data_IF_753150880529
#
_entry.id   IF_753150880529
#
_cell.length_a   1.000
_cell.length_b   1.000
_cell.length_c   1.000
_cell.angle_alpha   90.00
_cell.angle_beta   90.00
_cell.angle_gamma   90.00
#
_symmetry.space_group_name_H-M   'P 1'
#
loop_
_entity.id
_entity.type
_entity.pdbx_description
1 polymer ?
#
# COMPACT_ATOMS: atom_id res chain seq x y z
N UNK A 1 -2.52 -6.08 53.45
CA UNK A 1 -4.07 -5.91 53.83
C UNK A 1 -4.45 -5.72 52.94
N UNK A 2 -5.10 -6.59 52.50
CA UNK A 2 -6.40 -6.65 50.79
C UNK A 2 -7.50 -5.47 51.37
N UNK A 3 -7.69 -4.92 50.30
CA UNK A 3 -8.85 -3.99 50.42
C UNK A 3 -10.20 -4.59 50.30
N UNK A 4 -11.05 -5.19 51.12
CA UNK A 4 -11.81 -6.16 50.80
C UNK A 4 -12.86 -5.49 50.84
N UNK A 5 -13.12 -4.57 49.89
CA UNK A 5 -14.58 -3.58 49.13
C UNK A 5 -15.14 -4.62 48.65
N UNK A 6 -16.55 -4.36 48.47
CA UNK A 6 -17.60 -5.93 48.56
C UNK A 6 -17.98 -5.14 46.48
N UNK A 7 -17.55 -4.46 46.00
CA UNK A 7 -17.09 -3.92 44.46
C UNK A 7 -16.91 -5.20 43.32
N UNK A 8 -17.07 -5.50 42.67
CA UNK A 8 -16.89 -6.70 41.80
C UNK A 8 -15.13 -6.04 41.31
N UNK A 9 -13.85 -6.91 41.64
CA UNK A 9 -12.63 -6.46 41.30
C UNK A 9 -12.33 -6.51 39.63
N UNK A 10 -12.22 -5.18 39.46
CA UNK A 10 -11.94 -4.54 38.09
C UNK A 10 -11.04 -5.25 37.58
N UNK A 11 -9.70 -5.42 37.89
CA UNK A 11 -8.33 -5.85 37.48
C UNK A 11 -8.42 -7.50 37.19
N UNK A 12 -9.21 -8.06 37.73
CA UNK A 12 -9.49 -9.82 37.30
C UNK A 12 -10.09 -9.66 36.17
N UNK A 13 -11.77 -8.73 36.40
CA UNK A 13 -12.41 -8.90 34.66
C UNK A 13 -11.96 -7.85 33.86
N UNK A 14 -10.62 -7.34 33.40
CA UNK A 14 -10.09 -6.53 32.36
C UNK A 14 -9.03 -7.71 31.81
N UNK A 15 -8.65 -9.00 33.07
CA UNK A 15 -8.03 -9.65 32.22
C UNK A 15 -8.56 -10.83 31.22
N UNK A 16 -8.54 -10.64 30.41
CA UNK A 16 -9.19 -11.28 28.87
C UNK A 16 -8.42 -12.65 28.87
N UNK A 17 -9.49 -13.30 29.71
CA UNK A 17 -8.83 -14.99 29.00
C UNK A 17 -7.99 -14.84 28.04
N UNK A 18 -7.32 -15.85 28.06
CA UNK A 18 -6.16 -16.25 26.34
C UNK A 18 -6.35 -17.15 25.99
N UNK A 19 -7.75 -17.54 26.38
CA UNK A 19 -8.17 -18.67 24.96
C UNK A 19 -9.00 -17.73 23.92
N UNK A 20 -9.67 -17.24 24.66
CA UNK A 20 -10.15 -15.68 23.48
C UNK A 20 -9.35 -14.90 22.65
N UNK A 21 -7.90 -14.64 23.09
CA UNK A 21 -6.96 -14.13 22.44
C UNK A 21 -6.42 -15.02 20.88
N UNK A 22 -6.30 -16.59 21.28
CA UNK A 22 -5.44 -17.01 20.30
C UNK A 22 -6.13 -17.08 19.13
N UNK A 23 -7.81 -17.22 19.20
CA UNK A 23 -8.51 -17.04 17.67
C UNK A 23 -8.18 -15.66 17.11
N UNK A 24 -7.89 -14.78 17.30
CA UNK A 24 -7.84 -13.57 16.89
C UNK A 24 -6.37 -13.54 16.46
N UNK A 25 -5.36 -13.82 16.93
CA UNK A 25 -4.14 -14.11 16.80
C UNK A 25 -3.95 -15.45 15.68
N UNK A 26 -4.71 -15.99 15.16
CA UNK A 26 -4.75 -17.14 14.67
C UNK A 26 -5.22 -16.45 12.98
N UNK A 27 -6.50 -15.96 13.15
CA UNK A 27 -7.02 -14.93 11.94
C UNK A 27 -6.03 -13.88 10.86
N UNK A 28 -5.65 -13.37 12.05
CA UNK A 28 -4.33 -12.41 11.88
C UNK A 28 -3.27 -13.28 11.25
N UNK A 29 -2.60 -14.28 11.40
CA UNK A 29 -1.64 -14.75 10.64
C UNK A 29 -1.92 -15.70 9.47
N UNK A 30 -3.35 -16.33 9.64
CA UNK A 30 -3.64 -16.49 8.06
C UNK A 30 -3.51 -15.51 7.24
N UNK A 31 -4.26 -14.32 7.50
CA UNK A 31 -4.29 -13.35 6.73
C UNK A 31 -3.10 -12.71 6.21
N UNK A 32 -2.03 -12.41 6.96
CA UNK A 32 -0.50 -12.20 6.87
C UNK A 32 0.19 -13.03 5.94
N UNK A 33 -0.29 -14.43 5.54
CA UNK A 33 0.33 -15.27 4.80
C UNK A 33 -0.19 -14.93 3.76
N UNK A 34 -1.51 -14.98 3.55
CA UNK A 34 -2.37 -14.99 2.30
C UNK A 34 -1.99 -13.52 1.49
N UNK A 35 -1.64 -12.60 2.29
CA UNK A 35 -1.05 -10.98 1.72
C UNK A 35 0.36 -10.99 1.19
N UNK A 36 0.63 -12.15 2.10
CA UNK A 36 2.76 -12.25 2.06
C UNK A 36 2.95 -12.66 0.14
N UNK A 37 2.23 -14.02 0.41
CA UNK A 37 1.96 -14.71 -1.24
C UNK A 37 1.47 -13.91 -2.24
N UNK A 38 0.53 -13.35 -1.74
CA UNK A 38 0.02 -12.14 -3.20
C UNK A 38 0.75 -11.25 -3.56
N UNK A 39 1.53 -10.58 -2.50
CA UNK A 39 2.44 -9.62 -3.08
C UNK A 39 3.69 -10.23 -3.37
N UNK A 40 4.37 -11.46 -2.51
CA UNK A 40 5.50 -11.89 -3.41
C UNK A 40 5.32 -12.20 -4.96
N UNK A 41 4.17 -13.07 -5.17
CA UNK A 41 3.68 -13.50 -6.62
C UNK A 41 3.66 -12.05 -7.64
N UNK A 42 2.76 -11.22 -6.84
CA UNK A 42 3.02 -9.37 -7.55
C UNK A 42 4.30 -8.75 -7.77
N UNK A 43 5.60 -9.29 -6.89
CA UNK A 43 6.75 -8.41 -7.30
C UNK A 43 7.41 -9.39 -8.04
N UNK A 44 6.90 -10.99 -8.62
CA UNK A 44 7.58 -12.15 -9.28
C UNK A 44 7.10 -11.25 -10.63
N UNK A 45 6.21 -11.17 -10.81
CA UNK A 45 5.62 -10.96 -11.92
C UNK A 45 6.35 -9.51 -12.12
N UNK A 46 5.81 -8.88 -11.69
CA UNK A 46 6.84 -7.57 -12.20
C UNK A 46 8.03 -7.50 -12.38
N UNK A 47 8.87 -8.52 -11.96
CA UNK A 47 10.36 -8.40 -11.96
C UNK A 47 10.35 -9.00 -13.67
N UNK A 48 9.80 -10.45 -13.74
CA UNK A 48 9.87 -11.31 -15.14
C UNK A 48 9.51 -10.56 -16.18
N UNK A 49 8.57 -9.17 -15.90
CA UNK A 49 7.80 -8.38 -17.37
C UNK A 49 8.75 -7.05 -17.41
N UNK A 50 9.89 -6.97 -16.43
CA UNK A 50 11.14 -5.91 -16.79
C UNK A 50 12.22 -6.77 -17.87
N UNK A 51 11.68 -7.65 -17.53
CA UNK A 51 13.12 -8.57 -18.52
C UNK A 51 12.51 -8.55 -19.75
N UNK A 52 11.42 -9.28 -19.65
CA UNK A 52 10.58 -9.35 -21.11
C UNK A 52 10.59 -7.91 -22.05
N UNK A 53 10.00 -7.07 -21.30
CA UNK A 53 10.20 -5.58 -22.06
C UNK A 53 11.18 -4.87 -22.30
N UNK A 54 12.34 -5.57 -22.17
CA UNK A 54 13.51 -4.82 -23.02
C UNK A 54 13.64 -5.86 -24.57
N UNK A 55 13.04 -7.00 -24.62
CA UNK A 55 12.68 -7.34 -25.64
C UNK A 55 11.53 -7.18 -26.79
N UNK A 56 10.61 -7.08 -25.70
CA UNK A 56 9.19 -6.90 -26.66
C UNK A 56 8.55 -6.04 -26.01
N UNK A 57 8.14 -4.88 -27.20
CA UNK A 57 6.98 -3.57 -27.20
C UNK A 57 5.99 -3.66 -26.85
N UNK A 58 5.77 -4.83 -25.83
CA UNK A 58 4.57 -4.97 -24.55
C UNK A 58 4.11 -3.74 -23.88
N UNK A 59 2.81 -3.29 -24.11
CA UNK A 59 2.40 -1.97 -23.28
C UNK A 59 2.52 -1.52 -22.09
N UNK A 60 3.37 -0.88 -21.95
CA UNK A 60 3.31 -0.89 -20.20
C UNK A 60 2.32 -0.49 -19.35
N UNK A 61 1.61 0.10 -19.91
CA UNK A 61 -0.12 0.26 -19.54
C UNK A 61 -0.77 -1.14 -18.69
N UNK A 62 0.17 -2.42 -19.57
CA UNK A 62 -1.26 -3.56 -18.84
C UNK A 62 -0.46 -3.83 -17.11
N UNK A 63 0.97 -3.67 -17.64
CA UNK A 63 1.66 -3.77 -16.20
C UNK A 63 1.20 -3.40 -15.18
N UNK A 64 1.07 -1.85 -14.94
CA UNK A 64 0.39 -0.92 -14.49
C UNK A 64 -0.93 -1.19 -14.04
N UNK A 65 -2.06 -1.59 -14.73
CA UNK A 65 -2.89 -1.62 -14.57
C UNK A 65 -2.97 -3.25 -13.61
N UNK A 66 -2.37 -4.21 -13.55
CA UNK A 66 -2.26 -5.43 -12.87
C UNK A 66 -1.96 -5.19 -11.71
N UNK A 67 -0.94 -4.39 -11.64
CA UNK A 67 -0.29 -3.65 -10.21
C UNK A 67 -1.10 -3.19 -9.65
N UNK A 68 -2.15 -2.16 -9.96
CA UNK A 68 -3.38 -1.32 -9.15
C UNK A 68 -4.22 -2.11 -9.27
N UNK A 69 -4.90 -3.46 -9.74
CA UNK A 69 -5.60 -5.13 -9.26
C UNK A 69 -5.09 -4.99 -8.24
N UNK A 70 -3.72 -5.62 -7.71
CA UNK A 70 -3.23 -6.30 -7.02
C UNK A 70 -3.49 -5.77 -5.85
N UNK A 71 -2.99 -4.41 -5.66
CA UNK A 71 -2.87 -3.32 -4.50
C UNK A 71 -4.41 -3.12 -3.90
N UNK A 72 -5.10 -2.84 -4.97
CA UNK A 72 -6.28 -2.91 -4.49
C UNK A 72 -7.38 -4.16 -4.10
N UNK A 73 -6.74 -5.38 -4.50
CA UNK A 73 -7.87 -6.42 -3.76
C UNK A 73 -6.79 -6.92 -2.60
N UNK A 74 -5.94 -6.36 -2.20
CA UNK A 74 -4.96 -6.60 -1.41
C UNK A 74 -5.32 -5.77 -0.18
N UNK A 75 -5.55 -4.37 -0.45
CA UNK A 75 -6.17 -3.59 0.41
C UNK A 75 -7.61 -3.92 0.57
N UNK A 76 -8.30 -3.84 -0.15
CA UNK A 76 -10.08 -4.66 0.55
C UNK A 76 -9.79 -6.11 1.37
N UNK A 77 -9.23 -6.89 0.80
CA UNK A 77 -8.77 -7.64 1.86
C UNK A 77 -8.22 -7.48 3.26
N UNK A 78 -7.51 -7.09 3.48
CA UNK A 78 -7.30 -6.21 4.60
C UNK A 78 -7.71 -5.15 5.35
N UNK A 79 -8.95 -4.51 4.81
CA UNK A 79 -10.03 -3.91 5.34
C UNK A 79 -10.81 -4.20 5.84
N UNK A 80 -11.11 -5.39 5.19
CA UNK A 80 -12.95 -6.34 5.29
C UNK A 80 -11.98 -7.23 6.75
N UNK A 81 -10.91 -7.68 6.76
CA UNK A 81 -10.51 -8.64 7.61
C UNK A 81 -10.43 -8.19 9.11
N UNK A 82 -9.27 -7.24 8.85
CA UNK A 82 -7.95 -6.36 10.50
C UNK A 82 -9.21 -5.35 10.82
N UNK A 83 -10.75 -4.70 10.09
CA UNK A 83 -11.44 -3.90 10.81
C UNK A 83 -12.40 -4.69 11.54
N UNK A 84 -12.35 -5.85 11.46
CA UNK A 84 -13.84 -6.60 12.15
C UNK A 84 -14.97 -6.06 11.17
N UNK A 85 -15.03 -5.32 10.42
CA UNK A 85 -16.08 -5.03 9.46
C UNK A 85 -17.08 -5.59 8.54
N UNK A 86 -16.42 -7.16 8.43
CA UNK A 86 -16.73 -8.12 7.33
C UNK A 86 -18.04 -8.71 8.47
N UNK A 87 -18.37 -9.19 9.40
CA UNK A 87 -18.98 -9.39 10.67
C UNK A 87 -20.19 -8.69 11.13
N UNK A 88 -19.57 -7.22 10.87
CA UNK A 88 -20.15 -6.63 11.58
C UNK A 88 -21.72 -5.15 10.39
N UNK A 89 -22.53 -4.57 11.18
CA UNK A 89 -23.16 -3.83 10.47
C UNK A 89 -22.68 -2.95 9.41
N UNK A 90 -23.13 -3.18 8.01
CA UNK A 90 -22.94 -2.80 6.50
C UNK A 90 -22.91 -1.18 6.83
N UNK A 91 -23.36 -0.51 7.70
CA UNK A 91 -22.78 0.65 7.88
C UNK A 91 -21.98 1.05 7.86
N UNK A 92 -21.35 0.76 9.28
CA UNK A 92 -19.97 1.05 9.46
C UNK A 92 -18.87 0.55 8.69
N UNK A 93 -19.27 -0.55 7.51
CA UNK A 93 -18.19 -0.85 6.29
C UNK A 93 -18.17 1.05 5.48
N UNK A 94 -19.33 1.19 5.01
CA UNK A 94 -19.99 2.20 4.56
C UNK A 94 -18.91 3.65 4.62
N UNK A 95 -18.84 3.86 6.04
CA UNK A 95 -18.37 4.96 6.53
C UNK A 95 -16.87 5.07 6.46
N UNK A 96 -16.74 3.81 6.77
CA UNK A 96 -15.33 4.15 6.67
C UNK A 96 -14.36 3.61 5.23
N UNK A 97 -15.14 2.68 4.49
CA UNK A 97 -14.60 2.38 2.81
C UNK A 97 -14.93 3.79 1.75
N UNK A 98 -15.98 4.47 2.10
CA UNK A 98 -16.73 5.44 1.27
C UNK A 98 -15.46 6.86 1.02
N UNK A 99 -15.05 7.35 2.77
CA UNK A 99 -14.15 8.27 2.35
C UNK A 99 -12.62 7.97 2.21
N UNK A 100 -12.57 6.54 2.31
CA UNK A 100 -10.98 6.06 2.13
C UNK A 100 -10.72 5.98 0.41
N UNK A 101 -11.96 5.42 -0.26
CA UNK A 101 -11.72 4.99 -1.51
C UNK A 101 -11.88 6.04 -2.60
N UNK A 102 -13.20 7.23 -1.99
CA UNK A 102 -13.33 8.32 -2.44
C UNK A 102 -11.63 9.16 -2.59
N UNK A 103 -11.01 9.20 -1.40
CA UNK A 103 -9.58 9.77 -1.56
C UNK A 103 -8.60 8.98 -2.54
N UNK A 104 -8.48 7.96 -2.51
CA UNK A 104 -7.51 7.00 -3.32
C UNK A 104 -7.80 7.40 -5.04
N UNK A 105 -9.04 7.57 -5.13
CA UNK A 105 -9.23 7.95 -6.63
C UNK A 105 -9.19 9.51 -6.92
N UNK A 106 -9.83 10.38 -6.10
CA UNK A 106 -8.92 11.31 -6.23
C UNK A 106 -7.33 11.51 -6.38
N UNK A 107 -6.68 10.91 -5.55
CA UNK A 107 -4.96 11.35 -5.83
C UNK A 107 -4.88 10.97 -6.93
N UNK A 108 -5.56 9.33 -7.29
CA UNK A 108 -4.89 8.84 -8.22
C UNK A 108 -5.45 9.89 -9.63
N UNK A 109 -6.68 10.02 -9.85
CA UNK A 109 -7.17 11.76 -10.57
C UNK A 109 -6.31 12.41 -10.93
N UNK A 110 -5.68 13.35 -9.47
CA UNK A 110 -4.96 14.00 -9.37
C UNK A 110 -3.80 13.97 -9.70
N UNK A 111 -2.93 13.17 -9.87
CA UNK A 111 -1.73 12.65 -10.09
C UNK A 111 -1.74 12.42 -11.76
N UNK A 112 -2.96 11.75 -12.17
CA UNK A 112 -2.64 11.10 -13.65
C UNK A 112 -3.05 12.30 -14.67
N UNK A 113 -3.66 12.88 -14.23
CA UNK A 113 -4.80 13.63 -15.17
C UNK A 113 -4.42 15.62 -14.94
N UNK A 114 -4.21 15.91 -13.50
CA UNK A 114 -4.01 17.26 -13.51
C UNK A 114 -2.11 17.62 -13.40
N UNK A 115 -1.57 16.84 -13.27
CA UNK A 115 -0.31 16.77 -12.60
C UNK A 115 0.83 16.21 -13.64
N UNK A 116 0.34 14.85 -13.93
CA UNK A 116 1.23 13.65 -14.37
C UNK A 116 1.58 13.91 -15.87
N UNK A 117 0.68 14.40 -16.22
CA UNK A 117 0.78 15.36 -18.09
C UNK A 117 1.79 16.40 -18.37
N UNK A 118 2.19 17.12 -16.48
CA UNK A 118 2.76 18.47 -16.88
C UNK A 118 3.91 17.85 -16.95
N UNK A 119 4.90 16.54 -16.53
CA UNK A 119 5.96 16.50 -16.40
C UNK A 119 6.34 15.82 -17.99
N UNK A 120 5.61 15.10 -18.70
CA UNK A 120 6.10 14.44 -19.90
C UNK A 120 6.01 15.37 -21.07
N UNK A 121 5.78 16.66 -21.06
CA UNK A 121 5.97 17.61 -21.90
C UNK A 121 7.12 18.08 -22.37
N UNK A 122 7.46 17.90 -23.72
CA UNK A 122 8.96 18.29 -23.67
C UNK A 122 9.58 20.15 -24.05
N UNK A 123 8.38 20.80 -23.68
CA UNK A 123 8.52 22.02 -23.38
C UNK A 123 9.62 22.79 -21.96
N UNK A 124 9.92 21.62 -21.32
CA UNK A 124 10.65 21.80 -19.69
C UNK A 124 12.13 21.25 -19.66
N UNK A 125 12.78 20.97 -20.83
CA UNK A 125 14.00 20.65 -20.87
C UNK A 125 14.88 22.13 -20.30
N UNK A 126 15.63 22.44 -19.95
CA UNK A 126 16.27 23.35 -19.38
C UNK A 126 17.20 23.30 -20.43
N UNK A 127 17.99 24.17 -21.06
CA UNK A 127 19.33 24.58 -21.56
C UNK A 127 20.16 23.80 -21.33
N UNK A 128 20.61 22.91 -20.30
CA UNK A 128 22.08 22.79 -19.72
C UNK A 128 21.50 20.81 -20.37
N UNK A 129 20.62 20.50 -20.39
CA UNK A 129 20.30 19.22 -21.23
C UNK A 129 20.68 18.98 -22.44
N UNK A 130 20.54 20.03 -23.44
CA UNK A 130 21.11 20.36 -24.81
C UNK A 130 22.52 20.54 -24.99
N UNK A 131 23.05 20.86 -23.99
CA UNK A 131 24.48 21.30 -24.35
C UNK A 131 25.24 20.04 -24.24
N UNK A 132 26.38 19.87 -25.17
CA UNK A 132 27.28 18.79 -24.86
C UNK A 132 27.93 18.98 -23.49
N UNK A 133 27.90 17.93 -22.88
CA UNK A 133 28.91 17.71 -21.51
C UNK A 133 30.02 18.28 -20.86
N UNK A 134 30.78 18.92 -22.19
CA UNK A 134 32.02 19.45 -22.12
C UNK A 134 31.88 20.83 -21.53
N UNK A 135 30.77 21.23 -21.66
CA UNK A 135 30.71 22.66 -20.97
C UNK A 135 30.72 22.72 -19.48
N UNK A 136 30.04 21.24 -18.74
CA UNK A 136 30.28 21.24 -17.20
C UNK A 136 31.11 20.98 -16.67
N UNK A 137 31.32 22.42 -15.41
CA UNK A 137 32.35 21.78 -14.74
C UNK A 137 32.87 20.84 -13.95
N UNK A 138 33.86 20.25 -14.51
CA UNK A 138 33.93 18.57 -13.69
C UNK A 138 33.92 19.35 -11.72
N UNK A 139 32.96 18.58 -10.94
CA UNK A 139 33.34 18.74 -9.90
C UNK A 139 34.38 18.00 -9.46
N UNK A 140 35.20 18.31 -9.00
CA UNK A 140 36.22 18.00 -8.04
C UNK A 140 36.46 16.63 -7.41
N UNK A 141 36.72 15.99 -7.84
CA UNK A 141 36.83 14.22 -7.26
C UNK A 141 37.12 14.76 -6.06
N UNK A 142 36.51 14.33 -4.75
CA UNK A 142 36.59 14.12 -3.87
C UNK A 142 37.77 13.14 -3.17
N UNK A 143 39.05 13.27 -3.74
CA UNK A 143 40.00 12.32 -3.21
C UNK A 143 40.21 13.01 -1.36
N UNK A 144 39.72 12.11 -0.58
CA UNK A 144 39.85 11.72 0.66
C UNK A 144 38.35 12.53 1.90
#
# INVERSE_FOLDING_TARGET
MEFQDGFPDYETLAQHDNEAGVGVRKKLMNVFWLLLVVTLVEVCIGWFWHDIHASTHLSKTWLIITFIMFTLLKAGYIVMTFMHLGDENKWMRWMILGPYSLFIVYLIYMVNVTEGNYSGKKEHRSLLDTLPQSTQPVAPAHHE
#
